data_IF_962644554660
#
_entry.id   IF_962644554660
#
_cell.length_a   1.000
_cell.length_b   1.000
_cell.length_c   1.000
_cell.angle_alpha   90.00
_cell.angle_beta   90.00
_cell.angle_gamma   90.00
#
_symmetry.space_group_name_H-M   'P 1'
#
loop_
_entity.id
_entity.type
_entity.pdbx_description
1 polymer ?
#
# COMPACT_ATOMS: atom_id res chain seq x y z
N UNK A 1 -14.67 -4.78 5.74
CA UNK A 1 -12.93 -4.52 5.61
C UNK A 1 -13.10 -4.23 4.08
N UNK A 2 -11.84 -3.72 3.36
CA UNK A 2 -11.60 -4.11 2.18
C UNK A 2 -10.04 -3.59 2.37
N UNK A 3 -9.44 -4.31 1.45
CA UNK A 3 -8.05 -4.15 0.95
C UNK A 3 -7.59 -3.57 -0.18
N UNK A 4 -7.04 -2.74 -0.16
CA UNK A 4 -6.65 -2.14 -1.46
C UNK A 4 -4.88 -2.38 -2.05
N UNK A 5 -4.92 -3.23 -2.87
CA UNK A 5 -3.62 -3.65 -3.55
C UNK A 5 -2.88 -3.41 -4.21
N UNK A 6 -1.87 -2.97 -4.56
CA UNK A 6 -1.06 -2.27 -5.10
C UNK A 6 0.55 -3.18 -5.81
N UNK A 7 0.31 -3.16 -7.22
CA UNK A 7 1.76 -3.40 -7.63
C UNK A 7 2.42 -2.25 -8.16
N UNK A 8 3.66 -2.29 -7.79
CA UNK A 8 4.08 -0.68 -8.55
C UNK A 8 5.67 -1.56 -9.67
N UNK A 9 5.40 -0.68 -10.29
CA UNK A 9 6.97 -0.49 -11.43
C UNK A 9 7.18 0.37 -11.00
N UNK A 10 8.73 0.07 -10.43
CA UNK A 10 9.82 1.33 -9.45
C UNK A 10 11.08 1.13 -10.33
N UNK A 11 12.04 2.64 -10.50
CA UNK A 11 13.01 2.48 -11.18
C UNK A 11 14.23 1.40 -10.72
N UNK A 12 14.98 0.34 -11.15
CA UNK A 12 15.46 -0.01 -10.11
C UNK A 12 16.84 0.40 -9.72
N UNK A 13 17.09 1.99 -10.02
CA UNK A 13 18.32 2.28 -9.48
C UNK A 13 17.78 3.42 -8.62
N UNK A 14 16.47 3.60 -8.57
CA UNK A 14 15.86 4.51 -7.58
C UNK A 14 15.40 3.59 -6.25
N UNK A 15 15.85 2.57 -6.25
CA UNK A 15 14.96 1.84 -4.63
C UNK A 15 14.79 2.55 -3.55
N UNK A 16 16.03 2.91 -2.96
CA UNK A 16 16.19 3.58 -1.90
C UNK A 16 15.39 5.01 -1.84
N UNK A 17 14.72 5.81 -2.74
CA UNK A 17 13.98 6.63 -2.94
C UNK A 17 12.96 5.94 -2.82
N UNK A 18 12.09 4.68 -3.64
CA UNK A 18 11.06 4.27 -3.13
C UNK A 18 10.84 3.90 -2.09
N UNK A 19 11.53 3.20 -1.00
CA UNK A 19 11.65 3.29 0.08
C UNK A 19 11.31 4.65 1.32
N UNK A 20 12.02 5.27 0.81
CA UNK A 20 11.62 6.49 1.13
C UNK A 20 9.63 6.84 1.41
N UNK A 21 9.68 6.75 0.44
CA UNK A 21 7.88 6.95 -0.22
C UNK A 21 7.49 6.00 0.49
N UNK A 22 7.55 5.00 0.27
CA UNK A 22 6.73 3.87 1.26
C UNK A 22 6.60 4.35 2.60
N UNK A 23 7.81 4.22 3.37
CA UNK A 23 7.85 4.29 5.14
C UNK A 23 6.65 5.59 5.17
N UNK A 24 6.87 6.70 4.24
CA UNK A 24 5.81 7.83 4.66
C UNK A 24 4.00 7.23 4.53
N UNK A 25 3.94 6.74 3.84
CA UNK A 25 2.54 5.71 3.15
C UNK A 25 2.14 5.16 4.33
N UNK A 26 3.17 4.42 5.20
CA UNK A 26 2.58 3.30 6.04
C UNK A 26 2.43 4.32 7.21
N UNK A 27 3.39 5.42 7.72
CA UNK A 27 2.94 6.14 8.37
C UNK A 27 1.52 7.10 8.56
N UNK A 28 1.43 7.44 7.32
CA UNK A 28 0.06 8.63 6.78
C UNK A 28 -1.23 8.06 6.92
N UNK A 29 -1.10 6.46 5.93
CA UNK A 29 -2.22 5.86 5.91
C UNK A 29 -3.18 4.96 7.40
N UNK A 30 -1.89 4.87 8.18
CA UNK A 30 -2.17 4.32 9.86
C UNK A 30 -2.67 5.58 10.54
N UNK A 31 -2.36 6.96 10.58
CA UNK A 31 -2.67 7.74 11.20
C UNK A 31 -3.77 8.66 10.42
N UNK A 32 -4.61 8.70 8.91
CA UNK A 32 -5.79 8.40 8.52
C UNK A 32 -6.70 7.30 8.28
N UNK A 33 -6.60 6.41 9.53
CA UNK A 33 -7.53 5.47 9.57
C UNK A 33 -7.47 4.12 8.56
N UNK A 34 -6.68 4.25 8.62
CA UNK A 34 -6.44 2.37 7.39
C UNK A 34 -5.09 1.88 8.52
N UNK A 35 -5.41 0.40 8.21
CA UNK A 35 -4.03 0.13 8.25
C UNK A 35 -3.43 -0.99 7.43
N UNK A 36 -1.92 -0.43 7.41
CA UNK A 36 -0.95 -0.50 6.02
C UNK A 36 -0.45 -1.98 6.70
N UNK A 37 -0.44 -3.12 6.30
CA UNK A 37 0.21 -4.20 6.52
C UNK A 37 1.59 -4.51 6.01
N UNK A 38 2.14 -2.90 5.04
CA UNK A 38 3.00 -3.33 4.67
C UNK A 38 3.74 -3.12 3.32
N UNK A 39 4.74 -3.03 2.82
CA UNK A 39 5.73 -2.84 1.45
C UNK A 39 6.38 -4.23 1.44
N UNK A 40 6.58 -4.87 0.10
CA UNK A 40 7.56 -6.03 -0.43
C UNK A 40 8.23 -5.58 -1.51
N UNK A 41 9.57 -5.62 -1.06
CA UNK A 41 10.27 -5.13 -2.34
C UNK A 41 11.11 -6.24 -2.94
N UNK A 42 11.74 -5.98 -3.91
CA UNK A 42 12.20 -6.59 -4.58
C UNK A 42 13.66 -7.30 -3.60
N UNK A 43 14.20 -8.71 -4.04
CA UNK A 43 15.05 -9.68 -3.00
C UNK A 43 15.34 -10.45 -4.03
N UNK A 44 14.81 -11.42 -4.35
CA UNK A 44 15.19 -12.30 -5.24
C UNK A 44 13.91 -12.17 -6.83
N UNK A 45 14.19 -12.39 -8.25
CA UNK A 45 13.11 -12.25 -8.81
C UNK A 45 13.77 -10.64 -9.65
N UNK A 46 12.31 -9.99 -10.49
CA UNK A 46 12.65 -8.66 -10.82
C UNK A 46 12.80 -7.90 -9.89
N UNK A 47 13.86 -7.17 -10.41
CA UNK A 47 14.25 -5.89 -10.01
C UNK A 47 13.66 -4.24 -9.88
N UNK A 48 12.41 -4.52 -10.31
CA UNK A 48 11.75 -3.31 -10.53
C UNK A 48 10.24 -3.89 -10.49
N UNK A 49 9.50 -4.65 -9.00
CA UNK A 49 8.68 -4.85 -8.66
C UNK A 49 8.26 -4.39 -7.43
N UNK A 50 7.28 -3.75 -6.76
CA UNK A 50 7.05 -4.01 -5.67
C UNK A 50 5.70 -4.20 -5.07
N UNK A 51 5.37 -4.55 -3.94
CA UNK A 51 3.80 -4.21 -3.56
C UNK A 51 3.50 -4.02 -2.65
N UNK A 52 2.29 -3.23 -2.08
CA UNK A 52 1.86 -3.25 -0.58
C UNK A 52 0.48 -3.22 -0.40
N UNK A 53 -0.64 -3.54 0.58
CA UNK A 53 -1.22 -4.22 1.13
C UNK A 53 -1.77 -2.71 1.79
N UNK A 54 -3.06 -2.31 2.38
CA UNK A 54 -3.38 -1.55 3.11
C UNK A 54 -5.05 -1.72 2.85
N UNK A 55 -5.30 -1.15 4.59
CA UNK A 55 -6.68 -2.00 4.43
C UNK A 55 -7.75 -0.68 5.13
N UNK A 56 -8.81 -0.56 4.68
CA UNK A 56 -10.26 0.41 5.32
C UNK A 56 -11.36 -0.59 6.12
N UNK A 57 -11.50 0.21 6.82
CA UNK A 57 -12.92 -0.97 7.42
C UNK A 57 -13.65 -0.90 6.21
N UNK A 58 -14.51 -0.32 4.94
CA UNK A 58 -15.27 -0.11 3.66
C UNK A 58 -14.57 1.01 2.88
N UNK A 59 -15.23 0.40 1.74
CA UNK A 59 -15.17 2.10 0.71
C UNK A 59 -15.23 3.10 0.93
N UNK A 60 -16.59 2.98 1.49
CA UNK A 60 -16.83 4.83 1.92
C UNK A 60 -15.80 5.17 2.78
N UNK A 61 -15.20 4.10 3.79
CA UNK A 61 -14.27 5.17 4.50
C UNK A 61 -13.27 5.09 3.64
N UNK A 62 -12.51 4.44 2.57
CA UNK A 62 -11.48 4.55 1.48
C UNK A 62 -11.88 6.05 0.90
N UNK A 63 -12.91 5.91 0.24
CA UNK A 63 -12.82 6.84 -0.14
C UNK A 63 -12.97 8.87 0.22
N UNK A 64 -13.35 8.59 1.70
CA UNK A 64 -13.22 9.54 2.82
C UNK A 64 -11.52 10.11 2.97
N UNK A 65 -11.14 9.06 3.09
CA UNK A 65 -9.57 9.18 3.44
C UNK A 65 -8.95 9.56 1.86
N UNK A 66 -9.34 9.20 0.95
CA UNK A 66 -9.01 9.59 -0.35
C UNK A 66 -9.29 11.80 -0.17
N UNK A 67 -10.46 12.08 -0.39
CA UNK A 67 -10.62 13.00 0.16
C UNK A 67 -9.81 14.07 0.66
N UNK A 68 -9.86 13.29 2.05
CA UNK A 68 -8.98 13.90 3.35
C UNK A 68 -6.97 14.05 3.12
N UNK A 69 -6.70 12.91 2.33
CA UNK A 69 -5.49 12.78 2.24
C UNK A 69 -4.62 14.10 0.99
N UNK A 70 -5.98 14.29 -0.45
CA UNK A 70 -5.78 15.18 -1.21
C UNK A 70 -5.38 16.44 -0.87
N UNK A 71 -5.24 16.94 0.70
CA UNK A 71 -5.73 18.33 1.29
C UNK A 71 -4.38 18.42 2.38
N UNK A 72 -3.98 16.87 2.32
CA UNK A 72 -3.02 16.98 3.90
C UNK A 72 -1.44 17.09 3.17
N UNK A 73 -1.45 18.22 4.20
CA UNK A 73 0.29 18.25 3.68
C UNK A 73 1.20 17.41 4.03
N UNK A 74 1.66 16.10 4.85
CA UNK A 74 1.75 15.41 4.79
C UNK A 74 2.21 14.20 3.49
N UNK A 75 0.97 14.23 2.88
CA UNK A 75 0.77 13.17 1.60
C UNK A 75 1.38 14.20 0.25
N UNK A 76 0.56 15.20 0.16
CA UNK A 76 1.21 16.17 -0.85
C UNK A 76 2.21 16.44 -0.55
N UNK A 77 3.68 16.13 0.60
CA UNK A 77 4.98 16.14 0.61
C UNK A 77 5.55 14.45 -0.27
N UNK A 78 4.70 13.77 0.28
CA UNK A 78 5.23 12.18 -0.56
C UNK A 78 4.91 11.99 -1.69
N UNK A 79 4.20 13.01 -2.35
CA UNK A 79 3.74 12.88 -3.94
C UNK A 79 4.53 14.07 -4.48
N UNK A 80 4.97 14.84 -3.90
CA UNK A 80 5.91 15.67 -4.39
C UNK A 80 7.32 15.13 -4.75
N UNK A 81 7.82 14.69 -3.34
CA UNK A 81 8.55 13.64 -3.38
C UNK A 81 8.91 12.05 -4.59
N UNK A 82 7.91 11.92 -4.54
CA UNK A 82 7.65 10.40 -5.90
C UNK A 82 7.68 11.62 -7.10
N UNK A 83 7.22 12.70 -7.59
CA UNK A 83 7.00 13.13 -8.59
C UNK A 83 8.83 13.83 -9.17
N UNK A 84 9.46 14.41 -7.78
CA UNK A 84 10.85 14.82 -8.43
C UNK A 84 11.63 13.82 -8.55
N UNK A 85 11.43 12.54 -7.73
CA UNK A 85 13.05 11.05 -7.97
C UNK A 85 12.53 10.41 -8.76
N UNK A 86 11.02 10.41 -9.70
CA UNK A 86 10.82 9.61 -10.70
C UNK A 86 10.84 7.84 -10.02
N UNK A 87 11.12 7.95 -9.15
CA UNK A 87 11.17 6.85 -8.90
C UNK A 87 9.97 5.40 -8.72
N UNK A 88 9.12 5.95 -9.37
CA UNK A 88 7.79 5.00 -9.88
C UNK A 88 7.41 5.32 -11.32
N UNK A 89 7.62 4.30 -11.76
CA UNK A 89 7.34 4.35 -13.45
C UNK A 89 5.41 3.97 -13.40
N UNK A 90 4.80 3.21 -13.27
CA UNK A 90 3.56 3.03 -12.96
C UNK A 90 3.21 1.84 -12.25
N UNK A 91 1.82 1.74 -11.99
CA UNK A 91 1.28 0.75 -11.10
C UNK A 91 0.15 0.57 -11.22
N UNK A 92 -0.58 -0.47 -10.41
CA UNK A 92 -1.62 -0.68 -10.68
C UNK A 92 -2.61 -0.73 -9.15
N UNK A 93 -3.49 -0.49 -9.22
CA UNK A 93 -4.39 -0.89 -7.62
C UNK A 93 -5.64 -1.70 -7.92
N UNK A 94 -5.93 -2.70 -6.99
CA UNK A 94 -6.91 -2.99 -7.07
C UNK A 94 -8.12 -3.63 -5.38
N UNK A 95 -9.02 -3.88 -5.39
CA UNK A 95 -9.38 -4.29 -4.12
C UNK A 95 -9.56 -5.61 -3.74
N UNK A 96 -9.39 -5.79 -2.47
CA UNK A 96 -9.62 -7.00 -2.07
C UNK A 96 -10.15 -7.55 -0.91
N UNK A 97 -10.94 -8.56 -0.87
CA UNK A 97 -11.76 -9.35 0.62
C UNK A 97 -10.39 -9.84 1.18
N UNK A 98 -9.90 -9.40 2.72
CA UNK A 98 -8.73 -9.94 3.33
C UNK A 98 -8.90 -10.95 3.92
N UNK A 99 -8.41 -12.24 3.92
CA UNK A 99 -8.51 -13.16 4.90
C UNK A 99 -7.15 -13.20 5.59
N UNK A 100 -7.14 -13.00 6.75
CA UNK A 100 -6.13 -12.62 7.72
C UNK A 100 -5.47 -14.03 9.06
N UNK A 101 -7.08 -14.72 9.17
CA UNK A 101 -7.03 -15.66 10.08
C UNK A 101 -7.19 -16.83 9.68
N UNK A 102 -6.43 -18.01 10.43
CA UNK A 102 -7.03 -19.18 10.31
C UNK A 102 -7.30 -19.91 11.45
N UNK A 103 -8.12 -21.22 10.88
CA UNK A 103 -8.69 -21.84 12.02
C UNK A 103 -8.67 -23.40 11.41
N UNK A 104 -8.78 -24.27 12.56
CA UNK A 104 -8.69 -25.44 12.63
C UNK A 104 -9.38 -26.73 11.69
N UNK A 105 -8.96 -27.39 10.73
CA UNK A 105 -9.94 -28.48 10.20
C UNK A 105 -11.27 -28.25 10.88
N UNK A 106 -10.89 -28.90 12.14
CA UNK A 106 -12.42 -29.12 12.92
C UNK A 106 -13.57 -27.93 12.94
N UNK A 107 -12.77 -27.22 13.07
CA UNK A 107 -13.73 -26.00 13.09
C UNK A 107 -14.11 -25.51 11.87
N UNK A 108 -13.43 -25.95 10.75
CA UNK A 108 -14.16 -25.41 9.13
C UNK A 108 -14.70 -26.24 8.73
N UNK A 109 -14.82 -26.97 9.30
CA UNK A 109 -15.95 -28.31 8.98
C UNK A 109 -15.27 -29.89 7.96
N UNK A 110 -13.89 -29.56 8.35
CA UNK A 110 -13.43 -30.35 7.08
C UNK A 110 -12.85 -31.83 7.83
N UNK A 111 -13.13 -32.30 8.86
CA UNK A 111 -12.78 -33.14 9.53
C UNK A 111 -14.32 -34.00 10.13
#
# INVERSE_FOLDING_TARGET
MITCSLTYIIDPYKVDDFETYARAWIHMINRMGGTHHGYWFPHEGPNNIAYCHFSFPSLSAYEDYRERMAKDIECQAAYAFAEKTRCIISYERSFTRPVLDGASPQDLGLL
#
